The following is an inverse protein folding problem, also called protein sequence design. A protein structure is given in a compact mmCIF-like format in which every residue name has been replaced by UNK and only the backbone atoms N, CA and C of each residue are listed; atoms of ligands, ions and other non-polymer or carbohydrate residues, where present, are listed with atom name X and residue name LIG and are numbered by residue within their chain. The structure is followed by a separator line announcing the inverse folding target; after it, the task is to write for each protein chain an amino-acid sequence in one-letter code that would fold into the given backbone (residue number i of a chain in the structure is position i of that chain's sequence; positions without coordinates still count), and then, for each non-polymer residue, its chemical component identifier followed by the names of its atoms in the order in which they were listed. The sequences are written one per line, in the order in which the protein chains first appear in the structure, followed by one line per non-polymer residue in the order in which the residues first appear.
data_IF_846230816535
#
_entry.id   IF_846230816535
#
_cell.length_a   1.000
_cell.length_b   1.000
_cell.length_c   1.000
_cell.angle_alpha   90.00
_cell.angle_beta   90.00
_cell.angle_gamma   90.00
#
_symmetry.space_group_name_H-M   'P 1'
#
loop_
_entity.id
_entity.type
_entity.pdbx_description
1 polymer ?
#
# COMPACT_ATOMS: atom_id res chain seq x y z
N UNK A 1 -24.24 17.85 10.57
CA UNK A 1 -22.65 17.70 10.41
C UNK A 1 -22.50 16.47 9.50
N UNK A 2 -22.51 16.66 7.85
CA UNK A 2 -22.40 15.76 7.19
C UNK A 2 -20.86 16.09 6.72
N UNK A 3 -19.63 15.52 6.63
CA UNK A 3 -18.37 14.99 6.46
C UNK A 3 -17.93 14.10 5.68
N UNK A 4 -18.51 13.96 4.82
CA UNK A 4 -17.64 13.20 3.79
C UNK A 4 -18.51 13.34 2.19
N UNK A 5 -18.37 14.33 1.35
CA UNK A 5 -19.11 14.51 0.52
C UNK A 5 -17.83 14.94 -0.52
N UNK A 6 -16.99 13.96 -0.96
CA UNK A 6 -15.94 14.02 -2.18
C UNK A 6 -15.72 12.32 -2.54
N UNK A 7 -17.08 12.09 -3.37
CA UNK A 7 -16.84 11.18 -3.82
C UNK A 7 -16.80 11.77 -5.44
N UNK A 8 -15.17 11.74 -5.70
CA UNK A 8 -15.36 12.30 -6.92
C UNK A 8 -14.54 11.36 -7.38
N UNK A 9 -14.91 10.25 -7.99
CA UNK A 9 -14.46 8.88 -8.75
C UNK A 9 -14.88 9.49 -10.21
N UNK A 10 -13.65 9.76 -11.27
CA UNK A 10 -14.02 10.01 -12.47
C UNK A 10 -13.72 9.03 -13.20
N UNK A 11 -14.18 8.67 -14.36
CA UNK A 11 -14.17 6.59 -14.38
C UNK A 11 -12.90 6.98 -15.41
N UNK A 12 -11.70 6.67 -15.08
CA UNK A 12 -10.80 6.29 -16.04
C UNK A 12 -9.38 5.84 -15.37
N UNK A 13 -8.88 6.53 -14.29
CA UNK A 13 -7.54 6.50 -13.63
C UNK A 13 -7.78 5.75 -12.20
N UNK A 14 -7.60 4.35 -12.09
CA UNK A 14 -6.85 3.76 -10.77
C UNK A 14 -6.31 4.34 -10.13
N UNK A 15 -6.36 4.92 -9.20
CA UNK A 15 -5.11 5.55 -8.26
C UNK A 15 -3.68 4.68 -8.48
N UNK A 16 -3.03 5.57 -9.12
CA UNK A 16 -1.54 5.61 -9.87
C UNK A 16 -0.64 5.38 -9.08
N UNK A 17 -1.13 5.66 -6.79
CA UNK A 17 -0.11 5.74 -6.48
C UNK A 17 -1.17 5.76 -5.07
N UNK A 18 -0.12 4.04 -4.18
CA UNK A 18 -0.41 4.04 -2.94
C UNK A 18 0.34 4.22 -1.92
N UNK A 19 -0.17 4.97 -0.77
CA UNK A 19 0.45 5.23 0.42
C UNK A 19 0.44 4.70 1.52
N UNK A 20 1.44 3.36 1.72
CA UNK A 20 1.34 2.71 2.81
C UNK A 20 1.61 2.98 3.87
N UNK A 21 1.69 3.43 4.75
CA UNK A 21 1.92 3.88 6.10
C UNK A 21 1.82 2.91 7.65
N UNK A 22 1.32 1.61 6.89
CA UNK A 22 1.68 0.46 7.44
C UNK A 22 1.70 -0.98 7.16
N UNK A 23 1.86 -2.50 7.32
CA UNK A 23 1.77 -3.79 6.73
C UNK A 23 0.26 -3.74 6.45
N UNK A 24 -0.65 -3.58 7.26
CA UNK A 24 -2.13 -3.96 7.00
C UNK A 24 -2.58 -2.92 5.93
N UNK A 25 -2.47 -1.39 5.59
CA UNK A 25 -2.81 -0.75 4.25
C UNK A 25 -2.25 -1.22 2.86
N UNK A 26 -1.07 -1.52 3.20
CA UNK A 26 -0.30 -2.20 2.06
C UNK A 26 -0.83 -3.64 1.38
N UNK A 27 -1.16 -4.58 2.60
CA UNK A 27 -2.40 -5.68 2.61
C UNK A 27 -3.19 -5.51 1.58
N UNK A 28 -4.44 -4.66 2.35
CA UNK A 28 -5.45 -4.08 1.91
C UNK A 28 -5.89 -3.59 0.20
N UNK A 29 -4.81 -2.72 -0.17
CA UNK A 29 -4.86 -2.12 -0.89
C UNK A 29 -4.13 -2.38 -2.45
N UNK A 30 -2.87 -3.24 -2.24
CA UNK A 30 -1.93 -3.73 -3.31
C UNK A 30 -2.30 -4.54 -4.20
N UNK A 31 -3.99 -5.37 -4.29
CA UNK A 31 -4.33 -5.82 -4.83
C UNK A 31 -5.04 -5.43 -6.01
N UNK A 32 -5.62 -4.09 -5.39
CA UNK A 32 -6.63 -3.21 -6.28
C UNK A 32 -5.77 -2.41 -7.19
N UNK A 33 -4.12 -2.00 -6.59
CA UNK A 33 -3.43 -0.98 -7.22
C UNK A 33 -2.93 -1.60 -9.12
N UNK A 34 -3.36 -1.06 -9.60
CA UNK A 34 -2.92 -1.54 -11.43
C UNK A 34 -1.28 -1.44 -11.14
N UNK A 35 -0.92 -2.84 -11.61
CA UNK A 35 0.77 -2.76 -12.12
C UNK A 35 1.27 -1.62 -12.97
N UNK A 36 2.79 -1.29 -12.49
CA UNK A 36 3.06 0.15 -12.94
C UNK A 36 2.89 1.36 -12.01
N UNK A 37 1.87 0.85 -10.52
CA UNK A 37 1.55 2.20 -9.87
C UNK A 37 3.05 2.32 -9.05
N UNK A 38 2.49 3.51 -8.58
CA UNK A 38 3.95 3.84 -7.40
C UNK A 38 3.26 3.43 -6.21
N UNK A 39 4.33 2.81 -5.14
CA UNK A 39 3.86 2.32 -4.18
C UNK A 39 5.16 3.42 -3.06
N UNK A 40 4.54 4.06 -1.93
CA UNK A 40 5.18 4.80 -1.01
C UNK A 40 5.13 4.21 0.12
N UNK A 41 5.96 3.57 0.88
CA UNK A 41 6.23 2.61 2.02
C UNK A 41 6.72 3.43 3.21
N UNK A 42 6.09 3.32 4.33
CA UNK A 42 6.55 4.32 5.40
C UNK A 42 7.39 2.59 5.93
N UNK A 43 8.88 2.64 6.38
CA UNK A 43 9.52 1.19 6.32
C UNK A 43 9.75 1.11 7.83
N UNK A 44 9.51 2.28 8.63
CA UNK A 44 9.40 2.38 10.02
C UNK A 44 8.26 1.45 10.19
N UNK A 45 7.18 1.21 10.07
CA UNK A 45 6.26 0.66 10.20
C UNK A 45 5.93 -0.50 10.19
N UNK A 46 6.94 -1.18 9.17
CA UNK A 46 7.24 -2.66 8.68
C UNK A 46 8.31 -3.36 9.99
N UNK A 47 8.00 -2.87 10.96
CA UNK A 47 8.20 -4.12 12.07
C UNK A 47 8.04 -5.98 12.19
N UNK A 48 8.18 -6.11 12.37
CA UNK A 48 8.26 -8.07 12.69
C UNK A 48 6.90 -8.02 13.49
N UNK A 49 7.00 -7.25 14.35
CA UNK A 49 5.54 -7.58 15.00
C UNK A 49 4.40 -7.11 14.51
N UNK A 50 4.35 -5.92 13.67
CA UNK A 50 3.20 -5.08 12.87
C UNK A 50 2.85 -5.99 11.83
N UNK A 51 4.35 -6.78 10.95
CA UNK A 51 3.78 -8.03 9.84
C UNK A 51 3.07 -8.81 10.51
N UNK A 52 3.29 -9.64 11.67
CA UNK A 52 3.02 -10.90 12.12
C UNK A 52 1.31 -10.65 12.29
N UNK A 53 1.00 -9.47 13.30
CA UNK A 53 0.16 -9.24 13.47
C UNK A 53 -1.15 -9.18 12.09
N UNK A 54 -0.61 -8.91 11.13
CA UNK A 54 -1.65 -8.86 10.03
C UNK A 54 -1.25 -10.07 8.71
N UNK A 55 -0.72 -10.64 9.24
CA UNK A 55 -0.37 -12.36 8.88
C UNK A 55 0.56 -12.63 8.06
N UNK A 56 1.33 -11.44 7.76
CA UNK A 56 2.88 -11.23 6.72
C UNK A 56 3.33 -12.90 7.55
N UNK A 57 4.19 -13.70 6.23
CA UNK A 57 5.12 -14.59 6.99
C UNK A 57 6.76 -14.23 6.43
N UNK A 58 6.70 -13.28 5.49
CA UNK A 58 8.17 -12.23 5.19
C UNK A 58 7.73 -11.27 4.73
N UNK A 59 8.64 -10.04 4.63
CA UNK A 59 8.18 -8.78 4.39
C UNK A 59 8.09 -8.89 2.85
N UNK A 60 6.50 -7.79 2.84
CA UNK A 60 6.42 -7.58 1.13
C UNK A 60 7.54 -7.07 0.94
N UNK A 61 8.31 -6.48 0.97
CA UNK A 61 9.28 -5.56 0.45
C UNK A 61 10.92 -6.26 0.11
N UNK A 62 10.77 -7.40 0.79
CA UNK A 62 11.87 -8.53 0.37
C UNK A 62 11.35 -9.74 0.11
N UNK A 63 10.17 -10.38 0.09
CA UNK A 63 9.38 -11.30 -1.05
C UNK A 63 9.10 -11.18 -2.14
N UNK A 64 9.57 -9.88 -2.89
CA UNK A 64 9.34 -9.99 -4.55
C UNK A 64 7.57 -9.78 -5.15
N UNK A 65 6.68 -9.69 -4.11
CA UNK A 65 5.25 -9.38 -4.23
C UNK A 65 4.88 -7.60 -4.78
N UNK A 66 5.94 -6.72 -4.55
CA UNK A 66 6.36 -5.73 -4.87
C UNK A 66 6.71 -5.29 -6.69
N UNK A 67 7.33 -6.64 -7.55
CA UNK A 67 7.86 -6.20 -8.18
C UNK A 67 7.38 -5.79 -9.69
N UNK A 68 6.16 -5.89 -9.53
CA UNK A 68 5.31 -5.25 -10.06
C UNK A 68 4.76 -3.49 -9.91
N UNK A 69 5.43 -2.94 -8.83
CA UNK A 69 5.50 -2.02 -9.23
C UNK A 69 6.52 -0.66 -8.71
N UNK A 70 6.75 0.69 -8.77
CA UNK A 70 7.15 1.33 -8.33
C UNK A 70 7.47 1.61 -6.81
N UNK A 71 8.02 0.74 -5.94
CA UNK A 71 8.20 1.14 -4.72
C UNK A 71 9.25 2.37 -4.63
N UNK A 72 8.69 3.39 -3.46
CA UNK A 72 9.54 4.31 -3.03
C UNK A 72 9.24 4.08 -1.16
N UNK A 73 10.31 3.89 -0.74
CA UNK A 73 10.30 3.29 0.85
C UNK A 73 10.91 4.91 1.36
N UNK A 74 10.23 5.05 2.19
CA UNK A 74 10.43 6.12 3.47
C UNK A 74 11.18 5.71 4.69
N UNK A 75 11.93 6.58 5.51
CA UNK A 75 11.43 6.14 6.94
C UNK A 75 10.85 6.71 7.66
#
# INVERSE_FOLDING_TARGET
MHFADHDILTPGDAPNVLVAMNPAALKANVSDLPRGAEVIVNTDEFTKRAMQKVGYGTSPLEDGSLDGYSVHPVP
#
